data_IF_874930238650
#
_entry.id   IF_874930238650
#
_cell.length_a   1.000
_cell.length_b   1.000
_cell.length_c   1.000
_cell.angle_alpha   90.00
_cell.angle_beta   90.00
_cell.angle_gamma   90.00
#
_symmetry.space_group_name_H-M   'P 1'
#
loop_
_entity.id
_entity.type
_entity.pdbx_description
1 polymer ?
#
# COMPACT_ATOMS: atom_id res chain seq x y z
N UNK A 1 3.62 -10.80 16.54
CA UNK A 1 2.25 -9.58 15.97
C UNK A 1 1.57 -9.38 17.24
N UNK A 2 1.73 -7.98 17.72
CA UNK A 2 0.65 -7.33 19.08
C UNK A 2 -0.68 -7.13 18.35
N UNK A 3 -1.97 -7.46 18.58
CA UNK A 3 -3.13 -7.17 18.24
C UNK A 3 -3.74 -6.62 19.27
N UNK A 4 -5.06 -6.01 19.22
CA UNK A 4 -6.13 -5.30 19.98
C UNK A 4 -7.33 -5.88 20.25
N UNK A 5 -7.97 -5.84 21.28
CA UNK A 5 -9.27 -6.35 21.42
C UNK A 5 -10.23 -5.47 21.09
N UNK A 6 -11.56 -5.10 20.89
CA UNK A 6 -12.94 -4.79 20.83
C UNK A 6 -13.16 -4.15 19.48
N UNK A 7 -12.81 -4.67 18.75
CA UNK A 7 -13.33 -4.12 17.15
C UNK A 7 -12.30 -3.08 16.82
N UNK A 8 -11.44 -2.12 17.49
CA UNK A 8 -10.08 -1.74 17.11
C UNK A 8 -8.76 -2.62 16.22
N UNK A 9 -8.34 -2.27 15.40
CA UNK A 9 -7.55 -3.05 14.65
C UNK A 9 -6.40 -2.40 14.85
N UNK A 10 -5.65 -2.33 15.46
CA UNK A 10 -4.56 -1.50 16.02
C UNK A 10 -3.29 -2.39 15.64
N UNK A 11 -3.65 -3.36 14.87
CA UNK A 11 -2.01 -4.76 14.75
C UNK A 11 -1.24 -4.08 13.90
N UNK A 12 0.10 -4.70 14.61
CA UNK A 12 1.79 -4.77 14.28
C UNK A 12 2.27 -5.88 14.09
N UNK A 13 2.79 -6.26 13.42
CA UNK A 13 3.99 -7.28 12.56
C UNK A 13 5.03 -6.79 13.61
N UNK A 14 6.04 -7.48 14.15
CA UNK A 14 7.46 -6.65 14.87
C UNK A 14 7.98 -7.72 14.49
N UNK A 15 9.03 -6.40 13.57
CA UNK A 15 10.21 -7.57 13.25
C UNK A 15 11.73 -7.27 13.58
N UNK A 16 12.51 -8.15 13.76
CA UNK A 16 13.85 -8.36 14.58
C UNK A 16 15.05 -8.08 13.24
N UNK A 17 15.71 -7.43 13.49
CA UNK A 17 16.81 -7.56 12.23
C UNK A 17 17.95 -8.77 12.73
N UNK A 18 18.01 -8.43 14.16
CA UNK A 18 18.95 -10.12 14.51
C UNK A 18 18.23 -11.53 14.18
N UNK A 19 18.80 -12.41 14.80
CA UNK A 19 18.21 -14.09 14.95
C UNK A 19 17.61 -14.39 16.40
N UNK A 20 16.92 -15.60 16.12
CA UNK A 20 16.32 -15.75 17.96
C UNK A 20 17.16 -15.62 19.05
N UNK A 21 18.40 -15.08 19.56
CA UNK A 21 19.27 -14.76 19.89
C UNK A 21 18.93 -13.65 20.86
N UNK A 22 18.73 -12.87 19.85
CA UNK A 22 18.10 -11.47 19.94
C UNK A 22 16.64 -11.51 20.40
N UNK A 23 15.73 -11.99 19.68
CA UNK A 23 14.32 -11.82 19.71
C UNK A 23 14.12 -12.62 21.16
N UNK A 24 14.41 -13.66 22.00
CA UNK A 24 14.22 -14.46 22.80
C UNK A 24 14.81 -13.71 24.19
N UNK A 25 15.66 -12.53 23.63
CA UNK A 25 15.51 -11.88 25.32
C UNK A 25 14.06 -10.80 25.63
N UNK A 26 13.15 -10.82 25.41
CA UNK A 26 11.83 -10.28 25.54
C UNK A 26 10.61 -11.29 25.42
N UNK A 27 9.64 -11.41 26.18
CA UNK A 27 8.26 -11.69 25.87
C UNK A 27 7.63 -10.89 24.68
N UNK A 28 7.01 -11.52 23.99
CA UNK A 28 5.71 -10.62 22.82
C UNK A 28 4.95 -9.59 23.70
N UNK A 29 5.18 -8.18 23.57
CA UNK A 29 4.24 -7.44 24.16
C UNK A 29 3.01 -7.42 23.57
N UNK A 30 2.12 -8.14 24.16
CA UNK A 30 0.54 -8.03 23.76
C UNK A 30 -0.53 -7.13 24.37
N UNK A 31 -1.68 -7.53 23.76
CA UNK A 31 -2.99 -6.86 24.56
C UNK A 31 -3.11 -6.79 25.90
N UNK A 32 -2.31 -7.66 26.48
CA UNK A 32 -2.53 -8.20 28.08
C UNK A 32 -1.69 -7.29 28.75
N UNK A 33 -0.81 -6.45 28.24
CA UNK A 33 0.27 -5.37 28.77
C UNK A 33 -0.43 -4.17 28.41
N UNK A 34 -1.05 -3.66 27.42
CA UNK A 34 -1.62 -2.57 26.67
C UNK A 34 -2.41 -2.88 25.37
N UNK A 35 -3.31 -2.36 24.97
CA UNK A 35 -4.26 -2.39 24.33
C UNK A 35 -3.84 -1.16 23.53
N UNK A 36 -3.25 0.38 23.57
CA UNK A 36 -2.37 1.39 23.32
C UNK A 36 -1.52 1.14 22.72
N UNK A 37 -1.32 1.16 20.97
CA UNK A 37 -0.11 1.12 20.49
C UNK A 37 1.42 2.01 20.83
N UNK A 38 1.11 2.85 21.54
CA UNK A 38 2.06 3.71 21.92
C UNK A 38 3.03 3.35 23.34
N UNK A 39 2.36 2.04 24.20
CA UNK A 39 2.91 1.56 24.94
C UNK A 39 4.07 0.77 24.19
N UNK A 40 3.28 -0.07 23.14
CA UNK A 40 4.14 -0.71 22.63
C UNK A 40 5.29 -0.20 22.14
N UNK A 41 5.38 0.99 21.40
CA UNK A 41 6.30 2.08 20.87
C UNK A 41 7.23 2.33 22.09
N UNK A 42 6.82 2.33 23.16
CA UNK A 42 7.91 2.44 24.04
C UNK A 42 8.58 1.10 24.52
N UNK A 43 7.71 0.24 24.80
CA UNK A 43 8.58 -1.08 24.95
C UNK A 43 9.87 -1.45 23.94
N UNK A 44 9.10 -1.01 22.65
CA UNK A 44 10.18 -1.48 21.87
C UNK A 44 11.48 -0.69 21.61
N UNK A 45 11.41 0.93 22.12
CA UNK A 45 12.00 1.73 22.42
C UNK A 45 12.85 1.34 23.69
N UNK A 46 12.23 1.27 24.73
CA UNK A 46 13.23 0.38 25.91
C UNK A 46 14.21 -0.97 25.48
N UNK A 47 13.33 -2.10 24.82
CA UNK A 47 13.96 -2.80 24.62
C UNK A 47 15.48 -2.44 23.36
N UNK A 48 15.18 -1.79 22.67
CA UNK A 48 16.31 -1.57 21.76
C UNK A 48 17.31 -0.72 22.38
N UNK A 49 17.20 0.37 23.06
CA UNK A 49 17.54 1.24 24.13
C UNK A 49 18.77 0.22 25.33
N UNK A 50 17.96 -1.14 25.93
CA UNK A 50 18.95 -2.11 26.48
C UNK A 50 19.89 -2.91 25.65
N UNK A 51 19.70 -3.38 25.03
CA UNK A 51 19.74 -4.48 23.84
C UNK A 51 20.73 -3.93 22.44
N UNK A 52 20.78 -2.69 22.13
CA UNK A 52 21.18 -2.40 20.69
C UNK A 52 20.20 -2.94 19.93
N UNK A 53 19.11 -4.00 19.62
CA UNK A 53 18.64 -4.35 18.96
C UNK A 53 18.04 -3.27 17.80
N UNK A 54 18.04 -3.77 15.99
CA UNK A 54 17.34 -3.16 15.60
C UNK A 54 15.84 -4.09 15.19
N UNK A 55 14.70 -3.13 15.46
CA UNK A 55 13.07 -3.59 15.18
C UNK A 55 12.85 -2.57 14.69
N UNK A 56 11.36 -2.87 14.32
CA UNK A 56 10.51 -2.25 12.89
C UNK A 56 9.30 -2.59 13.58
N UNK A 57 8.46 -2.04 13.69
CA UNK A 57 6.90 -2.25 13.58
C UNK A 57 6.14 -2.15 12.33
N UNK A 58 5.02 -3.09 11.72
CA UNK A 58 3.86 -2.70 10.52
C UNK A 58 2.99 -2.75 10.85
N UNK A 59 2.33 -1.35 10.78
CA UNK A 59 0.63 -1.23 11.27
C UNK A 59 -0.09 -2.24 9.87
N UNK A 60 -0.86 -2.67 10.22
CA UNK A 60 -1.97 -3.32 8.99
C UNK A 60 -3.13 -3.64 9.53
N UNK A 61 -3.96 -3.61 8.10
CA UNK A 61 -5.38 -3.14 8.08
C UNK A 61 -6.19 -1.72 8.63
N UNK A 62 -5.54 -0.70 7.96
CA UNK A 62 -6.03 0.85 8.59
C UNK A 62 -7.39 0.60 8.32
N UNK A 63 -7.46 0.49 7.61
CA UNK A 63 -9.14 0.48 6.80
C UNK A 63 -10.57 -0.32 8.07
N UNK A 64 -9.98 -0.99 8.99
CA UNK A 64 -10.70 -1.37 9.97
C UNK A 64 -10.20 -0.65 11.75
N UNK A 65 -9.91 0.35 11.48
CA UNK A 65 -9.68 0.86 12.95
C UNK A 65 -9.99 2.13 13.48
N UNK A 66 -11.30 1.88 13.06
CA UNK A 66 -11.99 2.95 13.58
C UNK A 66 -11.21 4.83 13.51
N UNK A 67 -10.90 4.81 12.85
CA UNK A 67 -10.04 5.92 12.23
C UNK A 67 -9.16 6.31 13.35
N UNK A 68 -8.52 5.71 14.09
CA UNK A 68 -7.21 5.00 14.98
C UNK A 68 -6.09 5.01 14.09
N UNK A 69 -5.47 4.35 13.64
CA UNK A 69 -4.41 3.59 13.01
C UNK A 69 -3.55 5.15 12.41
N UNK A 70 -4.81 6.30 11.89
CA UNK A 70 -3.49 7.01 11.58
C UNK A 70 -4.07 8.36 11.77
N UNK A 71 -4.56 8.50 13.16
CA UNK A 71 -5.45 9.79 13.72
C UNK A 71 -3.98 10.58 13.81
N UNK A 72 -4.06 11.90 14.03
CA UNK A 72 -3.36 13.06 14.06
C UNK A 72 -3.29 13.35 15.62
N UNK A 73 -4.02 12.38 16.38
CA UNK A 73 -4.16 12.43 18.17
C UNK A 73 -3.58 11.11 18.51
N UNK A 74 -3.32 10.89 20.10
CA UNK A 74 -3.21 9.64 20.84
C UNK A 74 -3.89 8.81 20.91
N UNK A 75 -4.26 7.73 20.90
CA UNK A 75 -5.32 6.96 21.45
C UNK A 75 -6.31 7.80 22.42
N UNK A 76 -5.87 8.56 23.63
CA UNK A 76 -6.39 8.97 24.45
C UNK A 76 -7.03 10.60 23.91
N UNK A 77 -6.96 10.40 22.59
CA UNK A 77 -7.78 12.20 22.05
C UNK A 77 -6.38 13.32 22.30
N UNK A 78 -5.71 13.05 22.94
CA UNK A 78 -4.38 14.04 22.95
C UNK A 78 -4.22 14.62 21.56
N UNK A 79 -3.43 15.53 21.63
CA UNK A 79 -2.75 16.31 20.42
C UNK A 79 -1.20 15.25 20.63
N UNK A 80 -0.82 14.87 19.44
CA UNK A 80 0.80 13.94 19.63
C UNK A 80 1.56 15.04 19.73
N UNK A 81 2.15 14.74 20.99
CA UNK A 81 3.54 15.34 21.28
C UNK A 81 4.55 14.89 19.97
N UNK A 82 5.54 16.01 20.27
CA UNK A 82 6.78 15.70 19.29
C UNK A 82 7.87 14.20 19.45
N UNK A 83 8.13 14.51 20.29
CA UNK A 83 8.76 13.11 20.85
C UNK A 83 8.02 11.38 20.73
N UNK A 84 6.76 11.82 20.84
CA UNK A 84 5.66 10.47 20.19
C UNK A 84 6.11 10.33 18.59
N UNK A 85 5.78 11.31 17.99
CA UNK A 85 6.06 11.30 17.03
C UNK A 85 7.28 10.67 15.82
N UNK A 86 8.13 11.20 16.77
CA UNK A 86 9.99 10.90 16.27
C UNK A 86 9.98 9.45 17.07
N UNK A 87 9.29 9.17 17.90
CA UNK A 87 8.96 7.57 17.86
C UNK A 87 8.13 6.20 17.05
N UNK A 88 7.63 7.43 16.81
CA UNK A 88 6.54 6.44 15.93
C UNK A 88 7.38 5.94 14.73
N UNK A 89 7.62 7.19 13.84
CA UNK A 89 8.62 7.66 12.70
C UNK A 89 9.90 6.14 12.31
N UNK A 90 10.53 6.26 13.75
CA UNK A 90 11.54 5.58 13.68
C UNK A 90 10.99 3.74 14.18
N UNK A 91 10.19 3.22 14.61
CA UNK A 91 9.87 2.25 14.79
C UNK A 91 8.71 1.79 13.13
N UNK A 92 7.98 2.72 12.86
CA UNK A 92 6.94 2.50 12.08
C UNK A 92 7.56 2.64 10.50
N UNK A 93 8.39 2.26 9.57
CA UNK A 93 8.90 2.97 8.57
C UNK A 93 8.24 2.66 7.57
N UNK A 94 7.34 1.53 7.62
CA UNK A 94 6.74 0.90 6.52
C UNK A 94 4.82 0.68 6.77
N UNK A 95 4.71 0.60 6.17
CA UNK A 95 2.88 0.07 6.26
C UNK A 95 2.10 -0.89 4.95
N UNK A 96 1.26 -1.59 5.88
CA UNK A 96 0.54 -2.85 4.73
C UNK A 96 -0.53 -1.78 4.02
N UNK A 97 -0.80 -1.78 3.08
CA UNK A 97 -1.68 -0.83 2.10
C UNK A 97 -2.72 -1.69 1.50
N UNK A 98 -2.66 -3.12 1.32
CA UNK A 98 -3.64 -4.12 0.79
C UNK A 98 -2.95 -5.38 1.29
N UNK A 99 -4.19 -6.41 1.63
CA UNK A 99 -4.43 -7.72 1.84
C UNK A 99 -5.73 -8.28 1.88
N UNK A 100 -5.90 -9.55 2.18
CA UNK A 100 -7.29 -10.19 2.47
C UNK A 100 -8.25 -9.29 3.04
N UNK A 101 -8.89 -8.66 3.85
CA UNK A 101 -9.09 -8.19 3.79
C UNK A 101 -9.51 -6.36 3.75
N UNK A 102 -8.92 -6.50 1.94
CA UNK A 102 -9.26 -5.18 1.44
C UNK A 102 -8.53 -4.54 1.45
N UNK A 103 -8.15 -3.20 0.50
CA UNK A 103 -7.31 -2.17 0.36
C UNK A 103 -7.37 -1.08 1.23
N UNK A 104 -6.59 -0.93 1.45
CA UNK A 104 -5.87 0.29 2.65
C UNK A 104 -5.37 1.54 1.96
N UNK A 105 -5.22 1.67 0.70
CA UNK A 105 -4.25 2.69 -0.38
C UNK A 105 -5.05 4.22 -0.29
N UNK A 106 -6.44 3.73 -1.14
CA UNK A 106 -7.21 4.94 -0.85
C UNK A 106 -8.58 4.57 -0.89
N UNK A 107 -9.19 5.75 -0.88
CA UNK A 107 -10.81 5.64 -0.80
C UNK A 107 -11.55 6.30 -1.36
N UNK A 108 -12.45 5.70 -2.27
CA UNK A 108 -13.73 6.85 -2.97
C UNK A 108 -13.89 8.36 -2.73
N UNK A 109 -14.18 8.36 -1.25
CA UNK A 109 -14.82 9.44 -0.41
C UNK A 109 -13.48 10.36 -0.08
N UNK A 110 -12.27 10.26 -0.37
CA UNK A 110 -11.26 10.85 -0.12
C UNK A 110 -10.42 11.58 -1.08
N UNK A 111 -10.69 10.55 -2.17
CA UNK A 111 -10.44 10.88 -3.74
C UNK A 111 -10.90 10.68 -4.89
N UNK A 112 -11.99 11.64 -4.90
CA UNK A 112 -13.32 11.52 -5.79
C UNK A 112 -13.19 11.73 -7.19
N UNK A 113 -11.88 11.96 -7.53
CA UNK A 113 -11.62 12.25 -9.02
C UNK A 113 -10.59 11.18 -9.53
N UNK A 114 -10.24 10.45 -8.65
CA UNK A 114 -9.58 9.02 -8.81
C UNK A 114 -10.45 7.61 -9.32
N UNK A 115 -10.45 7.48 -10.24
CA UNK A 115 -11.10 6.74 -11.10
C UNK A 115 -10.65 5.38 -10.70
N UNK A 116 -9.82 5.16 -9.67
CA UNK A 116 -9.14 3.91 -8.96
C UNK A 116 -9.22 3.30 -7.49
N UNK A 117 -9.78 4.60 -7.04
CA UNK A 117 -9.59 4.71 -5.64
C UNK A 117 -10.92 3.56 -4.81
N UNK A 118 -11.47 3.41 -6.01
CA UNK A 118 -12.25 2.16 -5.19
C UNK A 118 -11.96 0.55 -5.90
N UNK A 119 -11.21 -0.23 -4.85
CA UNK A 119 -10.46 -1.25 -5.50
C UNK A 119 -10.59 -1.84 -3.99
N UNK A 120 -11.56 -3.21 -3.93
CA UNK A 120 -11.82 -3.89 -2.83
C UNK A 120 -11.88 -3.34 -1.30
N UNK A 121 -12.93 -2.53 -1.37
CA UNK A 121 -13.11 -1.52 -0.39
C UNK A 121 -13.79 -2.33 0.70
N UNK A 122 -13.62 -2.23 1.95
CA UNK A 122 -13.72 -2.74 3.04
C UNK A 122 -14.43 -1.47 4.29
N UNK A 123 -15.59 -1.22 3.78
CA UNK A 123 -15.85 0.65 4.47
C UNK A 123 -17.33 0.26 5.51
N UNK A 124 -18.00 -0.79 5.54
CA UNK A 124 -19.45 -0.93 5.88
C UNK A 124 -18.62 -0.72 7.59
N UNK A 125 -17.93 -1.23 7.90
CA UNK A 125 -17.59 -1.71 9.67
C UNK A 125 -16.48 -1.48 10.11
N UNK A 126 -16.24 -1.85 11.46
CA UNK A 126 -14.78 -2.29 11.89
C UNK A 126 -15.06 -3.71 11.81
N UNK A 127 -13.80 -4.26 12.32
CA UNK A 127 -13.15 -6.02 12.13
C UNK A 127 -14.21 -6.70 12.64
N UNK A 128 -14.82 -6.25 14.04
CA UNK A 128 -15.68 -7.29 14.28
C UNK A 128 -17.14 -6.93 14.02
N UNK A 129 -17.42 -5.72 13.35
CA UNK A 129 -18.83 -5.70 13.16
C UNK A 129 -19.57 -4.62 14.15
N UNK A 130 -18.97 -4.29 15.30
CA UNK A 130 -19.33 -3.48 16.38
C UNK A 130 -19.90 -2.31 16.22
N UNK A 131 -19.26 -1.66 15.35
CA UNK A 131 -19.27 -0.13 14.68
C UNK A 131 -19.85 -0.08 13.49
N UNK A 132 -20.51 0.39 13.20
CA UNK A 132 -20.61 1.06 11.90
C UNK A 132 -19.49 2.37 11.34
N UNK A 133 -18.98 2.06 10.20
CA UNK A 133 -17.73 3.07 9.71
C UNK A 133 -19.02 4.16 9.25
N UNK A 134 -18.50 5.44 9.77
CA UNK A 134 -18.46 6.93 9.94
C UNK A 134 -17.30 7.47 9.30
N UNK A 135 -17.71 8.90 7.82
CA UNK A 135 -17.11 9.23 6.87
C UNK A 135 -15.73 10.09 7.98
N UNK A 136 -16.14 10.35 9.29
CA UNK A 136 -14.46 10.97 9.82
C UNK A 136 -13.73 9.79 10.63
N UNK A 137 -13.94 8.70 10.62
CA UNK A 137 -13.26 7.41 10.63
C UNK A 137 -12.55 7.14 9.61
N UNK A 138 -12.51 7.11 8.02
CA UNK A 138 -12.10 6.87 6.66
C UNK A 138 -10.77 7.99 6.58
N UNK A 139 -10.94 9.12 7.05
CA UNK A 139 -9.89 10.00 6.56
C UNK A 139 -8.16 9.58 7.40
N UNK A 140 -8.66 9.21 8.62
CA UNK A 140 -7.26 8.40 9.29
C UNK A 140 -6.99 6.68 9.43
N UNK A 141 -7.60 6.18 8.03
CA UNK A 141 -7.95 4.49 7.56
C UNK A 141 -6.69 4.46 6.66
N UNK A 142 -6.51 5.23 5.41
CA UNK A 142 -6.36 4.97 4.45
C UNK A 142 -4.74 5.97 4.62
N UNK A 143 -3.77 5.11 3.56
CA UNK A 143 -2.57 5.49 3.66
C UNK A 143 -2.49 6.77 2.85
N UNK A 144 -2.81 6.74 1.70
CA UNK A 144 -2.97 8.43 0.77
C UNK A 144 -3.13 9.03 1.78
N UNK A 145 -4.19 9.19 2.47
CA UNK A 145 -4.91 10.16 3.15
C UNK A 145 -3.52 10.13 4.66
N UNK A 146 -3.25 9.41 5.21
CA UNK A 146 -2.18 9.73 6.26
C UNK A 146 -1.02 10.04 6.04
N UNK A 147 -0.54 9.80 4.69
CA UNK A 147 0.93 10.31 3.98
C UNK A 147 0.17 12.04 4.08
N UNK A 148 -0.26 12.37 3.31
CA UNK A 148 -0.85 14.11 3.27
C UNK A 148 -0.73 14.56 4.80
N UNK A 149 -1.22 13.79 5.82
CA UNK A 149 -1.81 14.23 7.23
C UNK A 149 -0.65 14.46 7.73
N UNK A 150 0.62 13.57 7.25
CA UNK A 150 1.97 13.36 7.78
C UNK A 150 2.69 14.72 7.50
N UNK A 151 2.69 15.66 6.38
CA UNK A 151 2.83 16.11 5.83
C UNK A 151 2.59 17.63 6.91
N UNK A 152 1.06 17.81 7.00
CA UNK A 152 0.22 18.42 7.82
C UNK A 152 1.15 18.65 9.19
N UNK A 153 1.16 17.07 9.82
CA UNK A 153 1.89 17.22 11.15
C UNK A 153 3.22 18.06 11.06
N UNK A 154 4.03 17.89 10.07
CA UNK A 154 5.38 18.07 9.99
C UNK A 154 5.24 19.48 10.06
N UNK A 155 4.60 20.38 9.47
CA UNK A 155 4.54 21.61 9.38
C UNK A 155 4.37 22.06 10.94
N UNK A 156 3.35 21.48 11.70
CA UNK A 156 3.36 22.01 13.10
C UNK A 156 4.39 21.34 13.87
N UNK A 157 4.88 19.95 13.54
CA UNK A 157 5.58 19.28 14.64
C UNK A 157 7.05 19.63 14.47
N UNK A 158 7.64 19.47 13.61
CA UNK A 158 8.74 19.36 12.76
C UNK A 158 9.43 18.11 12.55
N UNK A 159 8.30 16.78 12.71
CA UNK A 159 8.49 15.81 12.08
C UNK A 159 6.97 15.33 11.63
N UNK A 160 7.40 14.15 10.80
CA UNK A 160 6.24 13.44 9.93
C UNK A 160 6.19 12.01 10.27
N UNK A 161 5.33 11.89 11.64
CA UNK A 161 5.27 10.30 11.78
C UNK A 161 4.45 9.49 10.90
N UNK A 162 4.19 9.60 9.47
CA UNK A 162 3.78 8.52 9.04
C UNK A 162 4.27 8.81 7.18
N UNK A 163 5.53 9.43 7.58
CA UNK A 163 7.01 9.36 6.45
C UNK A 163 7.21 7.32 5.93
N UNK A 164 6.28 6.79 6.20
CA UNK A 164 6.27 5.26 5.76
C UNK A 164 6.38 5.26 4.45
N UNK A 165 6.97 4.15 4.05
CA UNK A 165 7.06 3.30 2.80
C UNK A 165 5.22 2.59 3.00
N UNK A 166 5.35 1.65 1.37
CA UNK A 166 4.19 0.87 1.30
C UNK A 166 4.35 -0.59 0.87
N UNK A 167 3.63 -1.64 1.68
CA UNK A 167 3.61 -2.96 1.06
C UNK A 167 2.31 -3.36 1.20
N UNK A 168 1.99 -5.03 0.50
CA UNK A 168 1.57 -5.45 0.60
C UNK A 168 1.59 -6.90 1.29
N UNK A 169 0.84 -7.39 1.79
CA UNK A 169 0.88 -9.14 2.47
C UNK A 169 -1.12 -9.43 2.33
N UNK A 170 -0.70 -11.27 2.88
CA UNK A 170 -1.73 -12.12 2.14
C UNK A 170 -2.65 -11.65 3.48
N UNK A 171 -2.05 -12.02 4.80
CA UNK A 171 -3.08 -12.31 6.29
C UNK A 171 -3.20 -13.36 6.14
N UNK A 172 -3.28 -14.66 5.35
CA UNK A 172 -3.69 -15.37 5.17
C UNK A 172 -3.06 -16.30 6.73
N UNK A 173 -4.03 -17.21 6.96
CA UNK A 173 -3.77 -18.49 8.19
C UNK A 173 -4.01 -19.81 7.79
N UNK A 174 -3.56 -19.55 6.77
CA UNK A 174 -3.23 -21.16 6.46
C UNK A 174 -1.88 -21.84 6.26
N UNK A 175 -0.74 -21.37 6.84
CA UNK A 175 0.34 -21.45 6.23
C UNK A 175 0.67 -21.80 4.75
N UNK A 176 -0.26 -21.15 3.67
CA UNK A 176 -0.32 -21.31 1.89
C UNK A 176 -0.36 -19.96 1.66
N UNK A 177 0.20 -19.11 1.97
CA UNK A 177 0.33 -17.81 1.46
C UNK A 177 0.38 -17.75 -0.30
N UNK A 178 -0.83 -17.99 -0.64
CA UNK A 178 -0.57 -17.25 -2.41
C UNK A 178 -1.56 -16.16 -2.35
N UNK A 179 -1.40 -15.11 -3.03
CA UNK A 179 -1.83 -13.52 -3.25
C UNK A 179 -2.18 -13.42 -4.75
N UNK A 180 -1.91 -14.52 -5.53
CA UNK A 180 -2.67 -14.80 -7.12
C UNK A 180 -3.82 -14.81 -7.01
N UNK A 181 -5.00 -14.51 -7.73
CA UNK A 181 -6.32 -14.64 -8.22
C UNK A 181 -6.33 -15.75 -8.54
N UNK A 182 -5.93 -16.58 -9.79
CA UNK A 182 -6.22 -18.24 -10.33
C UNK A 182 -5.45 -18.86 -8.92
N UNK A 183 -5.06 -18.76 -7.82
CA UNK A 183 -4.41 -19.67 -6.92
C UNK A 183 -4.50 -19.32 -5.49
N UNK A 184 -5.73 -18.52 -5.24
CA UNK A 184 -6.40 -18.17 -4.19
C UNK A 184 -6.49 -19.26 -3.15
N UNK A 185 -5.78 -19.73 -2.11
CA UNK A 185 -6.45 -20.47 -1.20
C UNK A 185 -7.06 -20.05 -0.10
N UNK A 186 -7.51 -18.77 0.34
CA UNK A 186 -8.38 -18.85 1.58
C UNK A 186 -7.80 -18.27 2.44
N UNK A 187 -8.41 -17.82 3.39
CA UNK A 187 -7.69 -17.35 5.10
C UNK A 187 -7.76 -17.67 6.03
N UNK A 188 -8.84 -19.22 5.72
CA UNK A 188 -8.79 -19.98 7.09
C UNK A 188 -8.42 -21.21 6.55
N UNK A 189 -7.58 -22.04 7.06
CA UNK A 189 -7.25 -23.78 6.67
C UNK A 189 -8.79 -24.50 7.14
N UNK A 190 -9.43 -24.16 7.99
CA UNK A 190 -10.73 -24.86 8.24
C UNK A 190 -11.74 -24.79 7.21
N UNK A 191 -12.42 -24.10 6.66
CA UNK A 191 -13.22 -24.13 6.00
C UNK A 191 -12.66 -24.01 4.48
N UNK A 192 -11.50 -24.03 3.91
CA UNK A 192 -11.02 -23.79 2.69
C UNK A 192 -9.86 -24.76 2.53
N UNK A 193 -9.64 -25.31 1.29
CA UNK A 193 -10.74 -24.71 0.13
C UNK A 193 -11.99 -25.65 -0.31
N UNK A 194 -13.30 -25.11 -0.99
CA UNK A 194 -14.31 -25.37 -1.24
C UNK A 194 -15.36 -24.92 -2.44
N UNK A 195 -15.51 -25.33 -2.63
CA UNK A 195 -16.54 -25.30 -4.34
C UNK A 195 -17.09 -23.65 -4.10
N UNK A 196 -17.69 -23.32 -2.67
CA UNK A 196 -18.84 -22.82 -2.47
C UNK A 196 -18.00 -22.04 -1.11
N UNK A 197 -17.07 -21.95 -1.35
CA UNK A 197 -16.25 -21.30 -0.16
C UNK A 197 -16.30 -19.39 0.15
N UNK A 198 -17.21 -18.77 -1.00
CA UNK A 198 -17.15 -17.78 -0.98
C UNK A 198 -18.29 -17.12 -0.09
N UNK A 199 -19.37 -18.24 0.37
CA UNK A 199 -20.50 -18.15 0.89
C UNK A 199 -20.37 -18.46 2.68
N UNK A 200 -19.23 -18.70 2.85
CA UNK A 200 -19.09 -19.14 4.05
C UNK A 200 -18.35 -17.55 4.94
N UNK A 201 -19.39 -17.51 6.27
CA UNK A 201 -18.86 -16.58 6.93
C UNK A 201 -17.35 -16.11 7.73
N UNK A 202 -17.03 -15.53 7.26
CA UNK A 202 -15.41 -15.25 7.87
C UNK A 202 -15.39 -14.11 8.71
N UNK A 203 -16.33 -13.11 8.84
CA UNK A 203 -16.71 -12.55 10.42
C UNK A 203 -18.10 -12.28 10.41
N UNK A 204 -18.35 -12.79 11.48
CA UNK A 204 -19.74 -12.99 12.11
C UNK A 204 -19.82 -11.72 12.86
N UNK A 205 -20.89 -10.22 12.33
CA UNK A 205 -21.01 -9.55 13.27
C UNK A 205 -22.33 -9.78 14.02
N UNK A 206 -22.14 -8.84 15.13
CA UNK A 206 -24.02 -8.70 15.71
C UNK A 206 -24.60 -8.05 14.95
N UNK A 207 -24.85 -7.06 14.08
CA UNK A 207 -25.71 -6.30 13.01
C UNK A 207 -24.78 -7.65 11.62
N UNK A 208 -26.08 -8.35 11.37
CA UNK A 208 -25.63 -8.97 10.24
C UNK A 208 -25.56 -8.10 8.62
N UNK A 209 -25.84 -7.22 8.82
CA UNK A 209 -25.41 -5.85 7.64
C UNK A 209 -23.77 -5.96 7.66
N UNK A 210 -23.16 -6.11 8.82
CA UNK A 210 -21.61 -5.89 8.58
C UNK A 210 -20.87 -7.32 8.64
N UNK A 211 -21.71 -8.70 8.99
CA UNK A 211 -21.16 -9.77 8.48
C UNK A 211 -20.38 -9.59 7.28
N UNK A 212 -19.14 -10.46 7.33
CA UNK A 212 -18.36 -10.13 6.40
C UNK A 212 -18.37 -12.25 5.98
N UNK A 213 -18.74 -12.59 4.39
CA UNK A 213 -18.81 -13.39 3.94
C UNK A 213 -17.54 -13.56 3.06
N UNK A 214 -16.94 -14.40 2.79
CA UNK A 214 -15.68 -15.04 1.87
C UNK A 214 -15.30 -14.14 0.70
N UNK A 215 -16.33 -14.10 -0.56
CA UNK A 215 -16.76 -13.31 -1.52
C UNK A 215 -16.46 -11.60 -1.35
N UNK A 216 -16.18 -11.26 -0.02
CA UNK A 216 -15.84 -10.34 0.13
C UNK A 216 -14.84 -10.01 0.26
N UNK A 217 -13.66 -11.17 0.37
CA UNK A 217 -12.05 -10.97 0.37
C UNK A 217 -11.68 -10.86 -0.71
N UNK A 218 -10.58 -10.22 -0.91
CA UNK A 218 -9.51 -9.97 -1.81
C UNK A 218 -8.60 -11.16 -1.92
N UNK A 219 -8.05 -11.77 -3.34
CA UNK A 219 -6.44 -12.52 -3.09
C UNK A 219 -5.64 -12.55 -1.74
N UNK A 220 -5.18 -11.11 -1.72
CA UNK A 220 -4.17 -10.54 -0.67
C UNK A 220 -3.40 -10.10 -1.56
N UNK A 221 -1.98 -9.69 -0.76
CA UNK A 221 -1.10 -9.17 -1.61
C UNK A 221 0.13 -9.18 -1.16
N UNK A 222 1.48 -9.04 -2.30
CA UNK A 222 2.97 -8.85 -1.64
C UNK A 222 4.25 -7.84 -1.49
N UNK A 223 4.36 -8.02 -0.30
CA UNK A 223 5.88 -7.13 0.01
C UNK A 223 7.29 -7.02 -0.97
N UNK A 224 7.14 -6.40 -2.01
CA UNK A 224 8.33 -6.44 -2.33
C UNK A 224 9.60 -5.18 -1.82
N UNK A 225 10.86 -5.62 -2.01
CA UNK A 225 11.56 -5.36 -1.40
C UNK A 225 12.56 -4.99 -2.11
N UNK A 226 13.47 -3.77 -2.66
CA UNK A 226 15.10 -3.57 -2.81
C UNK A 226 15.95 -4.02 -2.45
N UNK A 227 16.62 -4.82 -2.12
CA UNK A 227 17.10 -5.20 -1.12
C UNK A 227 18.98 -5.61 -2.04
N UNK A 228 20.09 -5.20 -0.96
CA UNK A 228 21.21 -5.52 -2.01
C UNK A 228 21.83 -6.69 -1.56
N UNK A 229 21.22 -7.77 -1.22
CA UNK A 229 21.26 -9.27 -1.42
C UNK A 229 20.29 -9.76 -0.59
N UNK A 230 20.03 -11.13 -0.91
CA UNK A 230 18.92 -12.28 -0.45
C UNK A 230 19.40 -12.50 1.01
N UNK A 231 19.54 -11.86 2.34
CA UNK A 231 19.62 -11.69 3.65
C UNK A 231 18.16 -11.10 4.40
N UNK A 232 18.45 -11.68 5.67
CA UNK A 232 17.55 -11.35 6.38
C UNK A 232 17.84 -9.22 6.65
N UNK A 233 19.28 -9.14 7.39
CA UNK A 233 19.92 -8.18 7.44
C UNK A 233 19.44 -7.19 6.05
N UNK A 234 19.96 -7.56 5.04
CA UNK A 234 19.54 -6.54 3.84
C UNK A 234 18.42 -6.31 3.42
N UNK A 235 17.69 -7.52 3.77
CA UNK A 235 16.12 -6.86 3.70
C UNK A 235 15.69 -6.24 4.73
N UNK A 236 15.69 -6.58 5.54
CA UNK A 236 15.45 -5.31 6.79
C UNK A 236 15.94 -3.70 6.62
N UNK A 237 16.93 -4.05 6.28
CA UNK A 237 17.52 -2.57 5.96
C UNK A 237 17.26 -1.39 4.81
N UNK A 238 16.60 -2.65 3.63
CA UNK A 238 15.81 -2.17 3.22
C UNK A 238 14.77 -1.62 3.46
N UNK A 239 13.87 -2.36 4.08
CA UNK A 239 12.84 -2.07 4.79
C UNK A 239 12.58 -0.55 5.94
N UNK A 240 14.17 -0.64 6.68
CA UNK A 240 13.88 0.45 7.20
C UNK A 240 14.33 1.73 6.22
N UNK A 241 15.10 2.02 5.15
CA UNK A 241 14.82 3.01 3.91
C UNK A 241 13.99 2.83 3.14
N UNK A 242 12.71 2.06 3.27
CA UNK A 242 11.17 2.47 2.58
C UNK A 242 11.85 2.25 1.18
N UNK A 243 12.40 0.88 0.96
CA UNK A 243 13.30 0.94 -0.65
C UNK A 243 12.12 -0.38 -0.96
N UNK A 244 10.65 0.12 -0.84
CA UNK A 244 9.83 -1.21 -1.01
C UNK A 244 8.67 -1.13 -1.95
N UNK A 245 7.76 -1.75 -2.55
CA UNK A 245 6.22 -1.38 -2.64
C UNK A 245 5.51 -2.60 -2.26
N UNK A 246 4.57 -2.12 -2.63
CA UNK A 246 3.22 -3.06 -2.50
C UNK A 246 2.56 -3.83 -4.07
N UNK A 247 2.26 -4.66 -4.01
CA UNK A 247 1.29 -5.67 -4.91
C UNK A 247 0.06 -5.94 -4.92
N UNK A 248 -0.69 -6.19 -5.38
CA UNK A 248 -2.24 -6.83 -5.11
C UNK A 248 -2.16 -8.26 -5.27
N UNK A 249 -1.07 -8.91 -5.27
CA UNK A 249 -0.89 -10.47 -6.01
C UNK A 249 0.17 -10.99 -7.15
N UNK A 250 0.08 -9.79 -8.05
CA UNK A 250 1.11 -9.93 -9.27
C UNK A 250 2.65 -9.86 -8.67
N UNK A 251 3.69 -10.28 -9.65
CA UNK A 251 4.90 -10.01 -9.02
C UNK A 251 5.51 -9.11 -10.00
N UNK A 252 4.60 -8.33 -10.79
CA UNK A 252 5.30 -6.94 -11.35
C UNK A 252 6.38 -6.57 -10.81
N UNK A 253 7.16 -5.84 -11.56
CA UNK A 253 8.75 -5.33 -10.84
C UNK A 253 8.59 -3.67 -11.42
N UNK A 254 8.76 -2.93 -10.39
CA UNK A 254 8.45 -1.39 -10.03
C UNK A 254 9.37 -0.56 -9.68
N UNK A 255 10.40 0.14 -10.10
CA UNK A 255 11.21 0.85 -10.09
C UNK A 255 11.13 2.27 -9.91
N UNK A 256 10.89 3.37 -8.78
CA UNK A 256 10.69 4.61 -9.07
C UNK A 256 11.79 5.32 -8.01
N UNK A 257 12.36 6.48 -9.23
CA UNK A 257 13.52 7.48 -8.39
C UNK A 257 12.83 9.10 -8.90
N UNK A 258 13.25 9.66 -8.01
CA UNK A 258 13.36 11.65 -8.06
C UNK A 258 14.39 12.43 -8.02
N UNK A 259 15.11 12.84 -8.79
CA UNK A 259 16.03 13.92 -9.00
C UNK A 259 15.64 14.98 -9.60
N UNK A 260 16.86 15.53 -10.11
CA UNK A 260 16.76 17.49 -11.10
C UNK A 260 16.98 16.86 -12.64
N UNK A 261 18.08 15.95 -12.36
CA UNK A 261 18.68 15.73 -13.87
C UNK A 261 18.48 14.24 -14.57
N UNK A 262 17.75 13.66 -14.74
CA UNK A 262 16.74 12.45 -15.31
C UNK A 262 16.30 12.92 -16.83
N UNK A 263 16.85 12.95 -17.64
CA UNK A 263 16.25 12.65 -19.24
C UNK A 263 15.56 11.46 -19.71
N UNK A 264 14.50 11.67 -20.83
CA UNK A 264 13.79 10.31 -21.28
C UNK A 264 15.18 9.67 -22.06
N UNK A 265 16.11 10.37 -22.44
CA UNK A 265 17.19 9.31 -23.28
C UNK A 265 18.13 8.39 -22.11
N UNK A 266 17.61 8.79 -20.94
CA UNK A 266 18.57 7.33 -19.55
C UNK A 266 17.28 6.22 -20.19
N UNK A 267 16.31 6.06 -20.20
CA UNK A 267 15.12 4.99 -20.41
C UNK A 267 15.76 3.90 -21.20
N UNK A 268 16.55 4.10 -22.50
CA UNK A 268 17.08 3.60 -23.14
C UNK A 268 18.50 2.73 -22.87
N UNK A 269 18.65 3.57 -21.79
CA UNK A 269 20.47 2.72 -21.14
C UNK A 269 20.41 1.63 -20.32
N UNK A 270 20.85 0.66 -20.55
CA UNK A 270 21.56 -0.42 -19.95
C UNK A 270 21.90 -0.50 -18.57
N UNK A 271 23.05 0.87 -18.00
CA UNK A 271 23.16 2.09 -16.94
C UNK A 271 22.05 2.43 -16.57
N UNK A 272 20.53 2.40 -16.58
CA UNK A 272 19.64 3.41 -15.92
C UNK A 272 19.73 3.04 -14.19
N UNK A 273 19.19 2.12 -13.90
CA UNK A 273 19.49 2.35 -12.68
C UNK A 273 20.36 2.48 -11.80
N UNK A 274 21.98 2.16 -12.26
CA UNK A 274 22.69 2.99 -11.26
C UNK A 274 22.92 4.25 -11.84
N UNK A 275 22.25 4.60 -12.98
CA UNK A 275 22.53 6.28 -13.24
C UNK A 275 21.15 6.84 -11.90
N UNK A 276 20.38 6.61 -11.63
CA UNK A 276 19.47 6.90 -11.07
C UNK A 276 19.56 7.20 -9.62
N UNK A 277 20.39 5.90 -9.22
CA UNK A 277 20.99 6.02 -7.63
C UNK A 277 21.98 6.97 -7.85
N UNK A 278 22.77 7.64 -8.47
CA UNK A 278 24.00 8.09 -8.54
C UNK A 278 22.81 9.25 -8.60
N UNK A 279 22.20 10.12 -9.79
CA UNK A 279 21.39 11.00 -9.90
C UNK A 279 20.43 11.45 -9.00
N UNK A 280 19.96 11.02 -8.47
CA UNK A 280 19.12 10.93 -7.41
C UNK A 280 18.81 9.97 -6.17
N UNK A 281 16.94 10.30 -5.77
CA UNK A 281 16.89 9.23 -4.57
C UNK A 281 15.88 7.85 -5.11
N UNK A 282 16.05 6.80 -4.74
CA UNK A 282 15.25 5.44 -4.38
C UNK A 282 13.45 5.91 -3.94
N UNK A 283 13.03 5.28 -4.23
CA UNK A 283 11.12 5.20 -3.69
C UNK A 283 11.68 4.88 -2.17
N UNK A 284 11.05 5.85 -1.33
CA UNK A 284 10.52 6.09 -0.25
C UNK A 284 12.12 7.13 0.58
N UNK A 285 12.88 7.74 -0.47
CA UNK A 285 13.73 8.65 0.08
C UNK A 285 13.16 10.32 0.27
N UNK A 286 14.32 11.11 0.54
CA UNK A 286 13.55 12.55 0.74
C UNK A 286 14.62 12.91 -0.41
N UNK A 287 14.00 14.03 -1.32
CA UNK A 287 14.57 14.91 -2.20
C UNK A 287 14.49 16.04 -1.38
N UNK A 288 15.17 16.96 -1.67
CA UNK A 288 16.01 18.20 -1.46
C UNK A 288 16.19 18.76 -2.40
N UNK A 289 15.84 19.92 -2.04
CA UNK A 289 16.20 21.14 -3.36
C UNK A 289 17.92 21.83 -3.08
N UNK A 290 18.76 21.10 -3.72
CA UNK A 290 20.03 21.39 -4.19
C UNK A 290 20.42 22.49 -4.77
N UNK A 291 20.11 23.83 -4.47
CA UNK A 291 20.06 25.10 -5.65
C UNK A 291 19.57 24.50 -7.22
N UNK A 292 18.98 23.71 -7.80
CA UNK A 292 18.68 23.59 -8.77
C UNK A 292 17.48 24.20 -9.59
N UNK A 293 17.25 24.77 -10.51
CA UNK A 293 16.03 25.19 -11.06
C UNK A 293 14.82 24.33 -11.70
N UNK A 294 14.27 24.57 -11.29
CA UNK A 294 12.72 24.03 -12.34
C UNK A 294 11.86 22.91 -11.15
N UNK A 295 11.33 21.73 -12.14
CA UNK A 295 10.31 20.93 -11.23
C UNK A 295 11.30 19.54 -11.08
N UNK A 296 11.03 18.77 -9.81
CA UNK A 296 11.66 17.17 -10.22
C UNK A 296 11.32 16.30 -10.92
N UNK A 297 12.23 15.75 -11.71
CA UNK A 297 11.30 14.53 -12.58
C UNK A 297 12.20 13.15 -11.71
N UNK A 298 10.78 12.25 -11.89
CA UNK A 298 10.44 11.14 -11.57
C UNK A 298 10.65 10.03 -13.30
N UNK A 299 11.84 8.86 -12.64
CA UNK A 299 12.02 8.16 -13.51
C UNK A 299 11.38 6.55 -12.92
N UNK A 300 10.07 5.98 -14.01
CA UNK A 300 9.50 5.25 -13.49
C UNK A 300 9.71 3.86 -14.74
N UNK A 301 10.35 2.66 -14.44
CA UNK A 301 10.19 1.44 -15.00
C UNK A 301 9.16 0.29 -14.32
N UNK A 302 8.21 -0.12 -14.79
CA UNK A 302 7.67 -1.36 -14.84
C UNK A 302 7.70 -2.03 -15.29
N UNK A 303 7.76 -3.21 -15.24
CA UNK A 303 7.35 -4.83 -15.81
C UNK A 303 6.80 -5.12 -15.53
N UNK A 304 6.12 -6.23 -16.22
CA UNK A 304 4.79 -7.41 -15.64
C UNK A 304 5.64 -8.30 -15.12
N UNK A 305 4.66 -9.12 -14.30
CA UNK A 305 4.62 -10.73 -14.18
C UNK A 305 4.60 -11.29 -15.53
N UNK A 306 6.29 -12.05 -15.43
CA UNK A 306 6.38 -12.95 -16.25
C UNK A 306 5.83 -13.96 -16.86
N UNK A 307 4.72 -14.60 -15.88
CA UNK A 307 3.52 -15.68 -15.66
C UNK A 307 1.88 -14.78 -15.71
N UNK A 308 1.93 -13.14 -15.63
CA UNK A 308 0.64 -12.69 -15.21
C UNK A 308 0.40 -11.28 -16.58
N UNK A 309 -0.45 -10.80 -16.12
CA UNK A 309 -1.33 -10.21 -17.16
C UNK A 309 -0.68 -8.68 -17.84
N UNK A 310 -0.39 -8.19 -18.80
CA UNK A 310 0.55 -6.71 -19.57
C UNK A 310 0.04 -6.14 -18.65
N UNK A 311 0.91 -4.47 -18.63
CA UNK A 311 0.58 -3.47 -17.88
C UNK A 311 -0.54 -2.62 -18.76
N UNK A 312 -1.59 -1.88 -18.11
CA UNK A 312 -2.17 -1.13 -18.91
C UNK A 312 -1.38 0.47 -18.75
N UNK A 313 -1.29 0.99 -17.57
CA UNK A 313 -0.86 2.69 -17.41
C UNK A 313 0.06 2.45 -16.16
N UNK A 314 0.98 3.58 -16.07
CA UNK A 314 2.02 3.82 -14.89
C UNK A 314 1.23 5.25 -14.30
N UNK A 315 0.43 5.84 -13.13
CA UNK A 315 0.33 6.85 -13.05
C UNK A 315 1.36 7.22 -11.86
N UNK A 316 1.68 8.39 -11.39
CA UNK A 316 2.08 9.02 -10.50
C UNK A 316 0.86 9.85 -9.39
N UNK A 317 1.25 9.25 -8.41
CA UNK A 317 0.35 9.91 -7.50
C UNK A 317 0.94 11.13 -6.48
N UNK A 318 0.46 12.80 -6.54
CA UNK A 318 1.18 13.51 -5.79
C UNK A 318 0.01 13.95 -4.45
N UNK A 319 0.56 14.31 -3.16
CA UNK A 319 0.09 14.25 -2.09
C UNK A 319 0.99 16.18 -1.82
N UNK A 320 0.42 16.93 -1.32
CA UNK A 320 0.91 18.15 -0.79
C UNK A 320 0.03 18.68 0.22
N UNK A 321 0.63 19.64 0.78
CA UNK A 321 0.27 20.24 1.65
C UNK A 321 0.74 22.01 1.90
N UNK A 322 -0.72 23.16 1.66
CA UNK A 322 -0.22 24.60 1.59
C UNK A 322 -0.19 24.99 2.87
N UNK A 323 0.19 26.34 2.37
CA UNK A 323 0.34 27.26 3.82
C UNK A 323 -0.39 27.14 4.63
N UNK A 324 -1.84 26.92 4.01
CA UNK A 324 -2.61 27.60 5.41
C UNK A 324 -2.85 25.34 5.97
N UNK A 325 -2.66 24.53 5.52
CA UNK A 325 -2.56 23.56 6.72
C UNK A 325 -3.44 22.57 5.74
N UNK A 326 -4.03 23.00 4.34
CA UNK A 326 -5.28 22.15 3.70
C UNK A 326 -4.20 20.87 2.45
N UNK A 327 -4.54 19.87 2.93
CA UNK A 327 -4.06 18.78 2.41
C UNK A 327 -5.16 18.66 0.64
N UNK A 328 -4.26 18.20 0.09
CA UNK A 328 -4.19 17.67 -1.48
C UNK A 328 -3.96 16.53 -2.18
N UNK A 329 -4.65 15.87 -2.85
CA UNK A 329 -3.80 14.99 -4.07
C UNK A 329 -4.42 15.08 -5.64
N UNK A 330 -3.62 14.56 -6.58
CA UNK A 330 -3.78 14.29 -7.60
C UNK A 330 -3.13 12.96 -8.49
N UNK A 331 -3.96 12.66 -9.08
CA UNK A 331 -3.13 11.72 -9.92
C UNK A 331 -2.93 11.77 -11.49
N UNK A 332 -1.85 11.31 -11.86
CA UNK A 332 -1.18 12.02 -13.07
C UNK A 332 -1.39 10.79 -14.02
N UNK A 333 -1.65 10.46 -15.21
CA UNK A 333 -1.01 9.45 -16.07
C UNK A 333 -0.15 9.74 -16.72
N UNK A 334 1.30 9.06 -16.98
CA UNK A 334 2.57 9.09 -16.94
C UNK A 334 2.81 8.82 -17.99
N UNK A 335 2.74 7.22 -17.96
CA UNK A 335 2.64 6.09 -19.25
C UNK A 335 1.71 5.44 -19.64
N UNK A 336 1.13 4.84 -20.69
CA UNK A 336 0.38 3.98 -21.03
C UNK A 336 0.65 2.75 -21.82
N UNK A 337 -0.06 1.68 -22.41
CA UNK A 337 -0.74 0.92 -23.52
C UNK A 337 -1.28 1.57 -24.49
N UNK A 338 -0.67 0.99 -25.91
CA UNK A 338 -1.14 1.48 -26.62
C UNK A 338 -1.81 2.88 -27.27
N UNK A 339 -2.51 3.31 -28.41
CA UNK A 339 -2.65 4.74 -28.65
C UNK A 339 -4.01 5.45 -28.27
N UNK A 340 -4.10 4.76 -26.85
CA UNK A 340 -4.75 5.54 -26.43
C UNK A 340 -4.58 7.21 -26.31
N UNK A 341 -5.50 8.02 -26.15
CA UNK A 341 -4.91 9.72 -25.64
C UNK A 341 -6.34 10.24 -24.65
N UNK A 342 -5.80 10.94 -23.84
CA UNK A 342 -7.07 11.85 -22.71
C UNK A 342 -7.62 12.40 -23.34
N UNK A 343 -9.24 11.96 -22.72
CA UNK A 343 -9.99 12.77 -23.54
C UNK A 343 -10.27 14.53 -23.07
N UNK A 344 -11.44 15.09 -23.41
CA UNK A 344 -11.68 16.54 -23.04
C UNK A 344 -11.63 16.50 -21.69
N UNK A 345 -12.15 15.67 -20.48
CA UNK A 345 -11.95 15.79 -19.35
C UNK A 345 -10.70 15.17 -18.86
N UNK A 346 -10.05 15.22 -19.45
CA UNK A 346 -7.93 14.55 -18.99
C UNK A 346 -7.90 13.14 -18.38
N UNK A 347 -8.88 12.17 -18.60
CA UNK A 347 -8.51 10.97 -18.71
C UNK A 347 -8.36 10.28 -19.63
N UNK A 348 -7.58 8.91 -19.41
CA UNK A 348 -7.46 8.25 -20.38
C UNK A 348 -8.02 7.12 -20.39
N UNK A 349 -8.95 6.72 -21.58
CA UNK A 349 -10.22 6.04 -21.86
C UNK A 349 -9.54 4.29 -21.22
N UNK A 350 -10.20 3.67 -20.94
CA UNK A 350 -10.20 2.19 -20.39
C UNK A 350 -9.72 1.58 -21.29
N UNK A 351 -8.11 0.53 -21.32
CA UNK A 351 -7.55 -0.24 -21.83
C UNK A 351 -7.94 -1.18 -22.84
N UNK A 352 -9.49 -1.69 -22.06
CA UNK A 352 -10.16 -2.69 -23.03
C UNK A 352 -10.39 -4.03 -21.67
N UNK A 353 -10.74 -4.86 -22.20
CA UNK A 353 -11.11 -6.01 -21.46
C UNK A 353 -10.98 -7.64 -22.32
N UNK A 354 -9.93 -8.44 -22.34
CA UNK A 354 -9.60 -10.15 -22.96
C UNK A 354 -10.29 -10.80 -21.74
N UNK A 355 -10.72 -10.82 -20.57
CA UNK A 355 -11.41 -11.85 -19.96
C UNK A 355 -12.66 -12.63 -20.98
N UNK A 356 -12.35 -13.95 -20.93
CA UNK A 356 -13.09 -15.01 -20.77
C UNK A 356 -13.83 -15.66 -19.92
N UNK A 357 -15.40 -15.15 -19.29
CA UNK A 357 -15.40 -15.36 -18.16
C UNK A 357 -16.24 -16.88 -18.26
N UNK A 358 -16.45 -17.58 -19.29
CA UNK A 358 -16.83 -19.16 -19.28
C UNK A 358 -15.61 -19.77 -18.94
N UNK A 359 -14.80 -19.38 -19.34
CA UNK A 359 -13.17 -20.42 -19.01
C UNK A 359 -12.15 -19.73 -18.04
N UNK A 360 -12.72 -18.61 -17.32
CA UNK A 360 -11.99 -18.12 -16.20
C UNK A 360 -10.49 -17.51 -17.08
N UNK A 361 -10.50 -17.08 -17.98
CA UNK A 361 -9.12 -17.41 -19.23
C UNK A 361 -9.02 -15.45 -19.10
N UNK A 362 -7.72 -15.02 -19.86
CA UNK A 362 -7.25 -13.62 -20.28
C UNK A 362 -6.17 -13.76 -21.40
N UNK A 363 -5.95 -12.86 -22.31
CA UNK A 363 -5.00 -12.77 -23.09
C UNK A 363 -4.52 -11.47 -23.54
N UNK A 364 -3.51 -11.19 -23.16
CA UNK A 364 -1.87 -10.20 -23.12
C UNK A 364 -1.74 -9.64 -24.83
N UNK A 365 -2.85 -9.66 -25.30
CA UNK A 365 -3.55 -9.13 -26.50
C UNK A 365 -3.59 -7.43 -26.42
N UNK A 366 -3.80 -6.97 -25.43
CA UNK A 366 -4.02 -5.52 -25.03
C UNK A 366 -2.64 -4.84 -24.30
N UNK A 367 -2.62 -4.22 -23.85
CA UNK A 367 -1.20 -3.60 -22.52
C UNK A 367 -0.04 -3.95 -23.05
N UNK A 368 0.78 -3.61 -22.26
CA UNK A 368 2.44 -3.61 -22.46
C UNK A 368 2.84 -4.60 -21.93
N UNK A 369 3.96 -5.05 -21.99
CA UNK A 369 5.40 -6.07 -21.06
C UNK A 369 5.59 -5.47 -20.25
N UNK A 370 5.76 -4.26 -20.73
CA UNK A 370 6.71 -3.14 -20.31
C UNK A 370 6.21 -1.73 -20.41
N UNK A 371 6.56 -0.67 -19.44
CA UNK A 371 6.32 0.55 -19.32
C UNK A 371 7.34 2.06 -18.35
N UNK A 372 7.21 2.64 -19.24
CA UNK A 372 8.26 3.22 -18.23
C UNK A 372 8.16 4.71 -18.95
N UNK A 373 8.33 5.69 -18.04
CA UNK A 373 8.57 7.13 -18.45
C UNK A 373 9.53 7.93 -17.32
N UNK A 374 9.74 9.47 -17.80
CA UNK A 374 10.57 10.24 -17.14
C UNK A 374 9.56 11.33 -17.14
N UNK A 375 8.92 11.76 -16.28
CA UNK A 375 7.58 12.60 -15.98
C UNK A 375 8.11 13.46 -14.91
N UNK A 376 7.80 14.97 -15.37
CA UNK A 376 8.27 16.05 -14.50
C UNK A 376 6.95 16.35 -14.27
N UNK A 377 6.55 17.10 -12.78
CA UNK A 377 5.27 17.24 -12.31
C UNK A 377 5.34 18.95 -12.98
N UNK A 378 3.99 19.05 -13.99
CA UNK A 378 3.75 20.78 -14.14
C UNK A 378 3.16 21.38 -13.49
N UNK A 379 2.95 20.67 -12.12
CA UNK A 379 2.57 21.66 -11.25
C UNK A 379 3.15 21.95 -9.52
N UNK A 380 4.86 21.60 -10.14
CA UNK A 380 5.39 21.73 -8.81
C UNK A 380 5.56 22.87 -8.31
N UNK A 381 5.43 23.31 -6.88
CA UNK A 381 5.78 24.56 -6.15
C UNK A 381 6.94 24.10 -5.54
N UNK A 382 8.01 25.14 -5.74
CA UNK A 382 8.99 24.62 -4.99
C UNK A 382 9.35 25.46 -3.74
N UNK A 383 8.12 26.05 -3.19
CA UNK A 383 8.02 26.53 -1.51
C UNK A 383 6.98 25.36 -0.77
N UNK A 384 6.12 24.39 -1.83
CA UNK A 384 5.79 23.15 -0.90
C UNK A 384 5.80 21.95 -0.94
N UNK A 385 6.11 21.80 0.81
CA UNK A 385 5.98 20.17 0.64
C UNK A 385 5.02 19.17 0.02
N UNK A 386 5.61 18.12 -0.66
CA UNK A 386 5.21 17.22 -1.46
C UNK A 386 5.46 15.82 -1.14
N UNK A 387 4.73 15.00 -1.75
CA UNK A 387 4.73 13.42 -1.47
C UNK A 387 4.88 12.82 -3.23
N UNK A 388 5.41 12.00 -3.62
CA UNK A 388 5.30 11.48 -4.73
C UNK A 388 5.17 10.13 -4.80
N UNK A 389 4.29 8.88 -5.36
CA UNK A 389 5.01 7.69 -5.23
C UNK A 389 3.83 7.05 -6.34
N UNK A 390 4.15 6.23 -7.19
CA UNK A 390 3.46 5.53 -8.55
C UNK A 390 2.77 4.59 -8.30
N UNK A 391 1.59 4.31 -9.00
CA UNK A 391 0.51 3.44 -9.26
C UNK A 391 0.79 2.68 -10.55
N UNK A 392 0.81 1.26 -10.62
CA UNK A 392 0.88 0.83 -11.48
C UNK A 392 0.17 -0.51 -11.63
N UNK A 393 -0.95 -0.30 -12.89
CA UNK A 393 -2.24 -0.85 -12.96
C UNK A 393 -1.71 -2.13 -14.19
N UNK A 394 -2.46 -3.34 -13.82
CA UNK A 394 -2.54 -4.23 -14.90
C UNK A 394 -3.63 -4.55 -15.97
N UNK A 395 -4.04 -4.80 -17.30
CA UNK A 395 -5.00 -5.10 -17.69
C UNK A 395 -6.18 -6.04 -16.77
N UNK A 396 -7.69 -5.49 -17.21
CA UNK A 396 -8.60 -6.83 -16.34
C UNK A 396 -7.90 -8.02 -16.64
N UNK A 397 -8.45 -8.84 -15.33
CA UNK A 397 -8.11 -9.91 -15.06
C UNK A 397 -9.33 -11.21 -14.88
N UNK A 398 -9.94 -12.25 -14.58
CA UNK A 398 -10.54 -13.13 -14.00
C UNK A 398 -10.34 -12.71 -12.31
N UNK A 399 -11.18 -12.65 -11.61
CA UNK A 399 -11.30 -12.70 -10.04
C UNK A 399 -11.58 -13.76 -9.42
N UNK A 400 -10.74 -13.74 -8.29
CA UNK A 400 -10.63 -15.32 -7.51
C UNK A 400 -11.76 -16.21 -7.56
N UNK A 401 -12.94 -15.58 -7.48
CA UNK A 401 -14.48 -15.95 -7.39
C UNK A 401 -15.02 -16.42 -8.31
N UNK A 402 -14.34 -15.64 -9.57
CA UNK A 402 -14.61 -16.44 -11.34
C UNK A 402 -14.21 -17.62 -11.48
N UNK A 403 -12.71 -17.83 -10.73
CA UNK A 403 -11.71 -18.54 -10.92
C UNK A 403 -12.28 -19.85 -10.40
N UNK A 404 -12.94 -19.57 -9.29
CA UNK A 404 -13.75 -20.81 -8.41
C UNK A 404 -15.59 -21.03 -9.24
N UNK A 405 -15.87 -20.02 -9.53
CA UNK A 405 -17.10 -20.44 -10.34
C UNK A 405 -16.89 -21.21 -11.31
N UNK A 406 -16.15 -21.20 -12.43
CA UNK A 406 -15.54 -22.07 -13.41
C UNK A 406 -15.10 -23.21 -13.11
N UNK A 407 -14.07 -23.56 -12.13
CA UNK A 407 -13.87 -24.89 -11.68
C UNK A 407 -14.88 -25.55 -11.27
N UNK A 408 -15.40 -24.73 -10.65
CA UNK A 408 -16.54 -25.47 -9.63
C UNK A 408 -17.96 -25.78 -10.60
N UNK A 409 -18.43 -25.52 -11.85
CA UNK A 409 -19.57 -25.39 -12.65
C UNK A 409 -21.12 -24.47 -12.02
N UNK A 410 -20.26 -23.36 -11.18
CA UNK A 410 -21.50 -22.60 -10.33
C UNK A 410 -21.28 -21.10 -11.14
N UNK A 411 -22.50 -20.77 -10.94
CA UNK A 411 -22.84 -19.70 -11.46
C UNK A 411 -22.03 -18.41 -10.92
N UNK A 412 -21.60 -17.36 -11.89
CA UNK A 412 -20.74 -16.33 -11.77
C UNK A 412 -21.95 -15.36 -10.80
N UNK A 413 -21.04 -14.44 -9.17
CA UNK A 413 -21.74 -14.25 -8.40
C UNK A 413 -21.89 -12.80 -8.87
N UNK A 414 -23.20 -12.00 -8.27
CA UNK A 414 -24.00 -10.89 -9.05
C UNK A 414 -23.68 -9.50 -8.31
N UNK A 415 -22.82 -10.21 -7.16
CA UNK A 415 -22.80 -8.86 -5.81
C UNK A 415 -21.46 -8.83 -6.13
N UNK A 416 -20.44 -9.23 -6.62
CA UNK A 416 -18.81 -9.14 -6.67
C UNK A 416 -18.39 -8.50 -7.96
N UNK A 417 -17.90 -7.84 -8.41
CA UNK A 417 -16.59 -7.90 -9.99
C UNK A 417 -16.32 -8.98 -10.48
N UNK A 418 -16.58 -9.62 -11.66
CA UNK A 418 -16.67 -10.69 -12.27
C UNK A 418 -14.90 -10.46 -12.57
N UNK A 419 -13.93 -9.39 -12.80
CA UNK A 419 -12.71 -9.08 -13.13
C UNK A 419 -12.00 -8.13 -12.23
N UNK A 420 -10.82 -8.45 -12.26
CA UNK A 420 -10.08 -7.00 -10.89
C UNK A 420 -8.72 -6.64 -11.88
N UNK A 421 -8.32 -5.39 -11.64
CA UNK A 421 -7.19 -4.67 -12.38
C UNK A 421 -6.32 -4.78 -11.19
N UNK A 422 -5.62 -6.23 -10.84
CA UNK A 422 -4.42 -5.94 -9.92
C UNK A 422 -3.29 -4.27 -10.42
N UNK A 423 -2.63 -4.34 -9.34
CA UNK A 423 -1.94 -3.03 -9.02
C UNK A 423 -0.67 -2.91 -8.26
N UNK A 424 0.17 -2.15 -8.06
CA UNK A 424 1.19 -1.94 -7.18
C UNK A 424 1.77 -0.45 -7.10
N UNK A 425 1.83 -0.08 -5.94
CA UNK A 425 1.94 1.18 -5.16
C UNK A 425 3.58 1.38 -4.43
N UNK A 426 4.46 1.77 -5.23
CA UNK A 426 5.81 2.49 -4.95
C UNK A 426 5.47 2.82 -2.97
N UNK A 427 6.97 2.88 -2.27
CA UNK A 427 6.87 3.95 -1.37
C UNK A 427 7.24 5.23 -2.19
N UNK A 428 7.01 6.05 -0.99
CA UNK A 428 7.21 7.55 -1.17
C UNK A 428 8.28 8.18 -1.66
N UNK A 429 8.28 9.32 -2.71
CA UNK A 429 9.55 10.17 -2.54
C UNK A 429 8.91 11.02 -1.91
N UNK A 430 9.70 12.05 -1.38
CA UNK A 430 9.86 13.10 0.01
C UNK A 430 9.99 14.44 -0.94
N UNK A 431 9.61 15.18 -1.50
CA UNK A 431 10.00 16.69 -1.33
C UNK A 431 9.78 17.60 -0.19
N UNK A 432 10.93 18.24 -0.16
CA UNK A 432 11.14 18.80 1.17
C UNK A 432 11.82 20.12 0.89
N UNK A 433 11.06 21.11 1.06
CA UNK A 433 11.77 22.56 0.36
C UNK A 433 12.80 23.02 1.12
#
# INVERSE_FOLDING_TARGET
EYTTRGGFNLHRNVLFRGDASMANQTVPFSQFDSQNPEDLWRHLDDFRTRTGARILAIPHTGNLSNGLMFSPSTVAGRSYPRDLALLRASLEPIVEVTQIKGDGEAHPLLSPDDEFADYETWDKSNLNGTEAKKPEMIQYEYAREALKNGLKMRQRLGVNPFQFGMIGSTDSHTSMSGAEEENFFGKHSGVEPEPERWEHVVIEAPNPEFTIHGWQQMAGGWAAVWATENTREAIFDAMMRKEVYATTGTRMTVRFFGGWDFEPAMLERADVIKKAYNGGVPMGGELKRTGKSGAPRFLILANRDALGANLDRIQVVKGWVDGDGTTHDKVFDVAWSGERKPGSDGKLPPVGNTVDLTTATYRNTIGSDQLAAVWEDPEFDPGQQALYYTRVLEIPTPRWTTYDAVRAGLPLLDNVPSTVQERAWSSPIWYLP
#
